data_IF_599506803112
#
_entry.id   IF_599506803112
#
_cell.length_a   1.000
_cell.length_b   1.000
_cell.length_c   1.000
_cell.angle_alpha   90.00
_cell.angle_beta   90.00
_cell.angle_gamma   90.00
#
_symmetry.space_group_name_H-M   'P 1'
#
loop_
_entity.id
_entity.type
_entity.pdbx_description
1 polymer ?
#
# COMPACT_ATOMS: atom_id res chain seq x y z
N UNK A 1 8.13 -5.01 25.74
CA UNK A 1 7.73 -3.93 25.38
C UNK A 1 8.88 -2.54 25.65
N UNK A 2 8.12 -1.81 24.71
CA UNK A 2 9.25 -0.49 25.06
C UNK A 2 8.47 0.82 25.51
N UNK A 3 8.50 1.83 25.93
CA UNK A 3 8.48 3.18 26.01
C UNK A 3 8.10 3.80 25.12
N UNK A 4 7.19 4.57 24.63
CA UNK A 4 7.14 5.36 23.21
C UNK A 4 8.07 6.38 23.21
N UNK A 5 9.46 6.31 22.60
CA UNK A 5 10.33 7.68 22.26
C UNK A 5 10.00 8.64 21.75
N UNK A 6 10.92 9.73 21.36
CA UNK A 6 10.41 10.14 20.68
C UNK A 6 10.27 10.52 18.86
N UNK A 7 9.07 11.14 18.44
CA UNK A 7 8.77 10.47 17.05
C UNK A 7 9.62 11.00 16.42
N UNK A 8 10.57 10.52 14.91
CA UNK A 8 11.75 10.34 14.43
C UNK A 8 11.10 10.63 12.89
N UNK A 9 9.84 9.89 12.75
CA UNK A 9 9.78 10.19 11.41
C UNK A 9 9.04 11.49 10.67
N UNK A 10 8.95 11.03 9.39
CA UNK A 10 8.96 12.59 8.45
C UNK A 10 7.61 13.86 9.09
N UNK A 11 7.86 14.67 9.14
CA UNK A 11 7.28 15.84 9.37
C UNK A 11 7.42 16.71 8.43
N UNK A 12 6.44 17.56 7.87
CA UNK A 12 6.72 18.95 7.22
C UNK A 12 7.84 19.92 7.46
N UNK A 13 8.62 19.90 6.52
CA UNK A 13 9.48 21.26 6.52
C UNK A 13 9.62 22.03 5.94
N UNK A 14 9.61 22.91 5.65
CA UNK A 14 9.83 23.70 4.89
C UNK A 14 11.07 24.27 3.98
N UNK A 15 11.31 23.94 2.99
CA UNK A 15 12.50 23.73 2.21
C UNK A 15 13.17 25.62 2.47
N UNK A 16 14.23 25.60 2.62
CA UNK A 16 15.34 26.81 2.73
C UNK A 16 14.91 27.42 1.92
N UNK A 17 15.74 26.57 0.14
CA UNK A 17 15.62 27.02 -0.47
C UNK A 17 14.91 26.23 -2.00
N UNK A 18 14.21 27.00 -2.70
CA UNK A 18 13.69 26.23 -3.78
C UNK A 18 14.53 26.36 -5.05
N UNK A 19 14.82 25.31 -5.73
CA UNK A 19 15.02 25.16 -7.08
C UNK A 19 14.25 25.47 -8.13
N UNK A 20 14.69 26.23 -9.16
CA UNK A 20 14.03 26.17 -10.64
C UNK A 20 12.78 25.70 -10.75
N UNK A 21 13.35 24.38 -10.99
CA UNK A 21 12.68 23.05 -10.84
C UNK A 21 11.50 22.95 -10.10
N UNK A 22 11.82 23.14 -9.01
CA UNK A 22 10.74 23.21 -7.80
C UNK A 22 9.72 23.92 -8.07
N UNK A 23 9.91 25.76 -7.89
CA UNK A 23 9.14 26.43 -8.20
C UNK A 23 8.62 26.39 -9.45
N UNK A 24 8.60 25.60 -10.32
CA UNK A 24 7.91 25.19 -11.84
C UNK A 24 6.69 24.31 -11.22
N UNK A 25 7.48 23.47 -10.61
CA UNK A 25 6.24 22.49 -10.27
C UNK A 25 5.11 23.00 -9.16
N UNK A 26 5.92 23.75 -8.11
CA UNK A 26 4.51 24.77 -7.22
C UNK A 26 3.46 25.08 -7.57
N UNK A 27 3.83 25.63 -8.91
CA UNK A 27 2.52 26.09 -9.58
C UNK A 27 1.06 25.19 -10.02
N UNK A 28 1.76 23.99 -10.35
CA UNK A 28 0.86 23.01 -10.54
C UNK A 28 0.22 22.03 -9.74
N UNK A 29 1.29 22.02 -8.70
CA UNK A 29 0.50 20.86 -7.35
C UNK A 29 -0.42 21.25 -6.61
N UNK A 30 -1.55 21.05 -6.38
CA UNK A 30 -2.41 21.43 -5.61
C UNK A 30 -1.49 21.89 -3.32
N UNK A 31 -0.55 20.63 -3.26
CA UNK A 31 -0.07 21.53 -1.89
C UNK A 31 1.58 20.64 -2.44
N UNK A 32 2.39 22.06 -1.99
CA UNK A 32 3.80 22.29 -1.67
C UNK A 32 4.52 20.84 -1.00
N UNK A 33 3.86 20.43 -0.02
CA UNK A 33 4.18 19.46 0.60
C UNK A 33 4.16 18.16 0.07
N UNK A 34 3.63 17.82 -1.13
CA UNK A 34 3.53 16.88 -2.56
C UNK A 34 4.44 16.84 -3.28
N UNK A 35 5.62 18.01 -2.83
CA UNK A 35 6.67 18.13 -3.73
C UNK A 35 7.80 16.93 -3.95
N UNK A 36 8.10 16.17 -2.77
CA UNK A 36 8.67 14.85 -3.30
C UNK A 36 7.99 13.77 -4.01
N UNK A 37 6.88 13.69 -3.78
CA UNK A 37 6.07 12.92 -5.18
C UNK A 37 6.72 13.64 -6.95
N UNK A 38 7.10 14.69 -6.94
CA UNK A 38 7.06 15.08 -8.12
C UNK A 38 8.44 14.62 -8.56
N UNK A 39 9.68 14.85 -7.42
CA UNK A 39 10.76 14.20 -7.57
C UNK A 39 10.69 12.57 -8.11
N UNK A 40 10.21 12.08 -7.16
CA UNK A 40 9.94 10.24 -7.29
C UNK A 40 9.38 10.19 -8.47
N UNK A 41 8.42 10.62 -9.29
CA UNK A 41 7.46 10.57 -10.33
C UNK A 41 8.73 11.32 -11.66
N UNK A 42 10.08 12.27 -11.74
CA UNK A 42 10.87 12.35 -12.35
C UNK A 42 12.00 11.57 -12.25
N UNK A 43 12.55 10.56 -11.71
CA UNK A 43 13.33 9.76 -11.36
C UNK A 43 12.93 8.47 -12.10
N UNK A 44 11.28 8.42 -11.82
CA UNK A 44 10.83 7.20 -12.92
C UNK A 44 10.67 7.33 -14.16
N UNK A 45 10.42 8.55 -14.34
CA UNK A 45 10.03 8.87 -16.34
C UNK A 45 11.80 8.78 -16.65
N UNK A 46 12.76 9.20 -16.09
CA UNK A 46 13.98 9.06 -16.35
C UNK A 46 14.83 7.60 -16.12
N UNK A 47 14.49 6.51 -15.49
CA UNK A 47 15.25 5.07 -14.94
C UNK A 47 14.12 4.40 -15.41
N UNK A 48 13.18 4.65 -15.38
CA UNK A 48 12.28 3.05 -15.41
C UNK A 48 11.50 3.17 -17.31
N UNK A 49 10.94 4.08 -17.18
CA UNK A 49 10.20 4.33 -18.71
C UNK A 49 11.11 4.56 -20.05
N UNK A 50 12.43 4.90 -20.13
CA UNK A 50 13.10 4.91 -21.08
C UNK A 50 13.76 3.44 -21.06
N UNK A 51 14.07 2.98 -20.11
CA UNK A 51 14.74 1.62 -20.07
C UNK A 51 13.71 0.16 -20.51
N UNK A 52 12.38 0.65 -19.70
CA UNK A 52 11.18 -0.09 -19.97
C UNK A 52 10.93 -0.49 -21.89
N UNK A 53 10.88 0.90 -22.33
CA UNK A 53 10.67 0.99 -24.00
C UNK A 53 12.04 0.24 -24.69
N UNK A 54 13.69 0.63 -24.36
CA UNK A 54 14.41 0.07 -24.76
C UNK A 54 14.36 -1.30 -24.67
N UNK A 55 13.81 -1.71 -23.73
CA UNK A 55 13.57 -3.94 -23.27
C UNK A 55 12.88 -4.31 -24.28
N UNK A 56 12.04 -3.75 -25.34
CA UNK A 56 11.31 -3.82 -26.36
C UNK A 56 11.44 -3.69 -27.48
N UNK A 57 12.70 -3.37 -27.90
CA UNK A 57 13.04 -2.71 -28.80
C UNK A 57 14.70 -4.17 -29.50
N UNK A 58 14.32 -4.48 -30.81
CA UNK A 58 15.67 -5.12 -31.21
C UNK A 58 16.83 -4.82 -30.84
N UNK A 59 17.42 -3.90 -30.37
CA UNK A 59 18.43 -3.06 -30.37
C UNK A 59 19.39 -4.36 -28.76
N UNK A 60 18.84 -4.60 -28.05
CA UNK A 60 19.35 -5.48 -26.92
C UNK A 60 19.20 -6.65 -27.12
N UNK A 61 19.51 -7.77 -27.05
CA UNK A 61 19.40 -9.12 -27.49
C UNK A 61 20.53 -10.16 -26.72
N UNK A 62 19.83 -11.37 -26.67
CA UNK A 62 21.07 -12.49 -25.55
C UNK A 62 21.31 -11.80 -24.23
N UNK A 63 22.61 -11.78 -23.84
CA UNK A 63 23.27 -11.05 -22.36
C UNK A 63 22.82 -9.72 -22.12
N UNK A 64 22.83 -9.18 -23.28
CA UNK A 64 22.87 -7.42 -23.47
C UNK A 64 21.67 -7.20 -22.99
N UNK A 65 20.56 -7.58 -23.31
CA UNK A 65 19.35 -7.99 -22.79
C UNK A 65 18.81 -8.16 -21.13
N UNK A 66 19.51 -8.85 -20.71
CA UNK A 66 19.62 -9.10 -19.41
C UNK A 66 20.26 -8.27 -17.98
N UNK A 67 21.27 -7.93 -18.65
CA UNK A 67 22.59 -7.13 -18.25
C UNK A 67 21.57 -5.66 -18.18
N UNK A 68 20.51 -4.80 -19.43
CA UNK A 68 19.66 -4.02 -19.11
C UNK A 68 18.52 -4.54 -18.31
N UNK A 69 18.02 -5.67 -18.21
CA UNK A 69 16.59 -6.17 -17.76
C UNK A 69 16.99 -6.12 -15.82
N UNK A 70 17.91 -6.68 -15.71
CA UNK A 70 18.66 -6.74 -14.11
C UNK A 70 18.27 -5.41 -13.28
N UNK A 71 19.52 -4.42 -13.83
CA UNK A 71 19.04 -3.23 -13.04
C UNK A 71 18.03 -2.53 -13.13
N UNK A 72 17.15 -2.66 -13.99
CA UNK A 72 15.59 -2.45 -14.41
C UNK A 72 14.57 -2.75 -13.26
N UNK A 73 14.66 -4.03 -12.97
CA UNK A 73 14.19 -5.07 -12.31
C UNK A 73 14.32 -4.65 -10.71
N UNK A 74 15.24 -4.22 -10.33
CA UNK A 74 16.11 -3.61 -9.36
C UNK A 74 15.36 -2.49 -8.99
N UNK A 75 15.58 -0.76 -9.68
CA UNK A 75 15.66 -0.36 -9.86
C UNK A 75 13.43 0.13 -9.81
N UNK A 76 13.09 -0.52 -10.54
CA UNK A 76 11.83 -0.72 -10.31
C UNK A 76 11.11 -0.97 -9.69
N UNK A 77 11.25 -2.48 -9.39
CA UNK A 77 10.43 -2.95 -8.67
C UNK A 77 11.08 -3.07 -7.15
N UNK A 78 12.05 -3.04 -6.75
CA UNK A 78 12.54 -3.41 -5.16
C UNK A 78 12.77 -1.68 -4.48
N UNK A 79 13.24 -0.92 -6.06
CA UNK A 79 13.19 0.52 -5.23
C UNK A 79 12.38 0.92 -5.61
N UNK A 80 11.94 1.59 -6.70
CA UNK A 80 10.88 2.26 -6.63
C UNK A 80 9.36 1.85 -6.19
N UNK A 81 9.08 1.00 -6.58
CA UNK A 81 7.72 0.32 -6.14
C UNK A 81 7.21 0.46 -5.10
N UNK A 82 7.63 0.36 -3.92
CA UNK A 82 7.01 0.64 -2.37
C UNK A 82 6.98 2.12 -2.34
N UNK A 83 7.53 3.10 -2.84
CA UNK A 83 7.54 4.67 -2.87
C UNK A 83 6.51 5.17 -4.05
N UNK A 84 6.67 4.38 -4.87
CA UNK A 84 5.30 4.46 -6.22
C UNK A 84 3.37 4.36 -5.95
N UNK A 85 4.03 2.73 -5.58
CA UNK A 85 3.04 2.22 -4.73
C UNK A 85 1.67 3.19 -3.50
N UNK A 86 2.99 3.64 -2.75
CA UNK A 86 2.65 4.17 -1.28
C UNK A 86 2.13 5.72 -1.79
N UNK A 87 2.65 6.58 -2.82
CA UNK A 87 2.28 7.77 -3.43
C UNK A 87 1.17 7.63 -4.01
N UNK A 88 1.14 6.80 -4.83
CA UNK A 88 -0.37 5.90 -5.20
C UNK A 88 -1.49 6.29 -4.05
N UNK A 89 -1.09 5.69 -3.22
CA UNK A 89 -2.18 6.05 -2.05
C UNK A 89 -2.63 7.21 -1.43
N UNK A 90 -1.46 8.19 -1.04
CA UNK A 90 -1.66 9.40 -0.77
C UNK A 90 -2.60 9.92 -2.25
N UNK A 91 -2.36 9.87 -3.41
CA UNK A 91 -2.86 10.64 -4.43
C UNK A 91 -4.24 10.65 -4.90
N UNK A 92 -4.70 9.04 -4.59
CA UNK A 92 -6.14 8.73 -4.41
C UNK A 92 -6.93 9.13 -3.44
N UNK A 93 -6.32 9.80 -2.74
CA UNK A 93 -6.73 10.70 -1.18
C UNK A 93 -7.46 12.30 -1.72
N UNK A 94 -5.95 12.37 -2.06
CA UNK A 94 -6.21 13.98 -2.16
C UNK A 94 -5.26 14.24 -3.50
N UNK A 95 -5.86 14.61 -4.53
CA UNK A 95 -5.47 14.65 -6.09
C UNK A 95 -3.87 15.83 -5.78
N UNK A 96 -2.47 14.98 -6.29
CA UNK A 96 -1.78 16.18 -6.47
C UNK A 96 -1.65 17.05 -7.09
N UNK A 97 -2.32 17.24 -8.70
CA UNK A 97 -2.61 18.35 -9.34
C UNK A 97 -3.58 19.15 -9.34
N UNK A 98 -3.45 20.21 -9.99
CA UNK A 98 -4.36 21.33 -9.83
C UNK A 98 -5.02 20.78 -10.79
N UNK A 99 -6.70 21.38 -11.27
CA UNK A 99 -7.59 20.91 -12.01
C UNK A 99 -7.02 21.22 -13.35
N UNK A 100 -6.60 23.03 -13.61
CA UNK A 100 -5.86 22.88 -14.89
C UNK A 100 -4.71 21.96 -15.70
N UNK A 101 -3.74 20.77 -14.76
CA UNK A 101 -3.25 19.92 -15.66
C UNK A 101 -3.45 18.96 -15.02
N UNK A 102 -5.27 18.48 -14.83
CA UNK A 102 -5.67 17.66 -14.57
C UNK A 102 -5.55 15.99 -15.49
N UNK A 103 -4.63 15.85 -16.69
CA UNK A 103 -4.30 15.27 -17.34
C UNK A 103 -2.93 14.61 -16.75
N UNK A 104 -2.17 15.12 -16.16
CA UNK A 104 -0.81 14.64 -15.95
C UNK A 104 -1.19 13.23 -14.76
N UNK A 105 -2.48 13.61 -13.59
CA UNK A 105 -3.29 12.85 -12.85
C UNK A 105 -3.40 11.32 -13.78
N UNK A 106 -4.33 11.62 -14.79
CA UNK A 106 -4.46 11.12 -15.41
C UNK A 106 -2.93 9.92 -16.14
N UNK A 107 -2.03 10.67 -16.83
CA UNK A 107 -1.01 10.20 -17.17
C UNK A 107 -0.11 8.90 -15.71
N UNK A 108 0.12 9.84 -14.35
CA UNK A 108 0.35 9.02 -13.67
C UNK A 108 -0.64 7.57 -13.72
N UNK A 109 -1.94 7.82 -13.40
CA UNK A 109 -2.61 6.29 -13.15
C UNK A 109 -2.55 5.49 -14.62
N UNK A 110 -2.55 6.00 -15.35
CA UNK A 110 -2.68 5.14 -16.93
C UNK A 110 -1.63 4.75 -17.43
N UNK A 111 -0.31 5.61 -17.29
CA UNK A 111 0.51 5.19 -17.98
C UNK A 111 1.74 4.78 -16.72
N UNK A 112 2.24 5.25 -15.86
CA UNK A 112 2.93 5.12 -15.08
C UNK A 112 2.50 4.32 -14.18
N UNK A 113 1.17 3.58 -13.63
CA UNK A 113 1.15 2.76 -12.93
C UNK A 113 1.02 0.91 -13.22
N UNK A 114 0.86 0.94 -15.03
CA UNK A 114 1.41 -0.45 -15.31
C UNK A 114 2.35 -1.03 -15.40
N UNK A 115 3.81 -0.18 -15.23
CA UNK A 115 4.67 -0.38 -15.07
C UNK A 115 5.36 -0.70 -13.21
N UNK A 116 4.56 -0.53 -12.95
CA UNK A 116 4.29 -1.23 -11.30
C UNK A 116 3.18 -2.29 -11.09
N UNK A 117 2.49 -2.48 -12.06
CA UNK A 117 1.95 -3.89 -11.62
C UNK A 117 0.69 -3.55 -11.28
N UNK A 118 -0.10 -2.18 -11.69
CA UNK A 118 -1.35 -1.75 -11.13
C UNK A 118 -2.01 -1.52 -12.21
N UNK A 119 -3.00 -2.06 -12.44
CA UNK A 119 -4.19 -1.52 -13.50
C UNK A 119 -4.68 -0.54 -13.13
N UNK A 120 -4.80 0.11 -14.31
CA UNK A 120 -5.15 1.86 -14.25
C UNK A 120 -6.55 1.83 -13.54
N UNK A 121 -6.59 2.63 -12.79
CA UNK A 121 -8.29 2.59 -11.96
C UNK A 121 -8.85 1.98 -10.93
N UNK A 122 -7.94 0.51 -10.87
CA UNK A 122 -8.50 -0.61 -9.93
C UNK A 122 -8.03 -0.17 -8.24
N UNK A 123 -6.90 0.34 -7.95
CA UNK A 123 -6.46 0.49 -6.92
C UNK A 123 -7.71 1.43 -6.39
N UNK A 124 -8.04 2.52 -6.96
CA UNK A 124 -8.61 3.64 -6.43
C UNK A 124 -10.10 3.41 -6.02
N UNK A 125 -10.75 2.21 -7.53
CA UNK A 125 -11.82 1.36 -7.12
C UNK A 125 -12.11 1.00 -5.97
N UNK A 126 -11.47 -0.64 -5.95
CA UNK A 126 -10.58 -1.24 -4.62
C UNK A 126 -10.72 -0.26 -3.16
N UNK A 127 -9.68 1.08 -3.07
CA UNK A 127 -9.01 1.16 -2.14
C UNK A 127 -10.34 1.97 -1.19
N UNK A 128 -10.87 3.26 -2.21
CA UNK A 128 -11.50 4.46 -1.67
C UNK A 128 -13.04 4.02 -1.99
N UNK A 129 -13.41 2.84 -2.64
CA UNK A 129 -15.00 2.38 -3.44
C UNK A 129 -15.59 1.80 -2.71
N UNK A 130 -14.28 0.52 -1.68
CA UNK A 130 -14.58 -0.52 -1.16
C UNK A 130 -13.91 -0.60 0.53
N UNK A 131 -12.69 -0.61 0.14
CA UNK A 131 -11.97 -0.73 1.34
C UNK A 131 -12.08 -0.19 2.40
N UNK A 132 -12.01 1.46 2.49
CA UNK A 132 -12.02 2.45 3.18
C UNK A 132 -13.49 2.10 3.53
N UNK A 133 -14.95 2.11 2.66
CA UNK A 133 -16.29 1.91 3.19
C UNK A 133 -16.43 0.81 4.06
N UNK A 134 -15.81 0.04 4.05
CA UNK A 134 -16.09 -1.15 4.51
C UNK A 134 -15.15 -1.67 5.93
N UNK A 135 -14.21 -0.95 6.09
CA UNK A 135 -13.20 -0.84 6.48
C UNK A 135 -12.21 -2.58 6.93
N UNK A 136 -11.92 -3.12 5.94
CA UNK A 136 -11.37 -4.47 5.97
C UNK A 136 -12.91 -5.49 7.03
N UNK A 137 -13.71 -4.59 6.55
CA UNK A 137 -14.53 -5.69 7.35
C UNK A 137 -15.39 -6.61 6.31
N UNK A 138 -16.72 -7.72 7.06
CA UNK A 138 -17.24 -8.56 6.48
C UNK A 138 -17.38 -8.58 4.48
N UNK A 139 -17.66 -7.15 4.23
CA UNK A 139 -18.08 -6.84 3.21
C UNK A 139 -16.89 -6.31 2.03
N UNK A 140 -16.13 -6.08 2.50
CA UNK A 140 -14.75 -6.10 2.12
C UNK A 140 -14.35 -7.20 0.98
N UNK A 141 -14.10 -7.25 -0.14
CA UNK A 141 -13.35 -8.44 -0.74
C UNK A 141 -11.94 -8.61 -0.14
N UNK A 142 -11.06 -7.98 0.64
CA UNK A 142 -10.03 -7.78 0.85
C UNK A 142 -10.49 -8.12 2.24
N UNK A 143 -11.21 -8.58 2.52
CA UNK A 143 -11.28 -9.01 4.39
C UNK A 143 -10.21 -10.26 4.76
N UNK A 144 -9.59 -9.88 6.36
CA UNK A 144 -9.03 -10.66 7.02
C UNK A 144 -9.77 -11.50 8.10
N UNK A 145 -11.07 -11.42 8.03
CA UNK A 145 -11.28 -11.72 8.98
C UNK A 145 -12.07 -12.89 8.92
N UNK A 146 -12.00 -13.85 7.94
CA UNK A 146 -12.44 -15.15 7.84
C UNK A 146 -11.31 -16.11 8.13
N UNK A 147 -10.11 -15.15 7.85
CA UNK A 147 -8.65 -15.89 8.41
C UNK A 147 -8.07 -15.85 9.62
N UNK A 148 -6.89 -17.41 9.83
CA UNK A 148 -6.33 -17.23 10.65
C UNK A 148 -4.92 -16.20 10.49
N UNK A 149 -4.87 -14.72 10.90
CA UNK A 149 -4.11 -14.05 10.72
C UNK A 149 -2.12 -14.14 11.05
N UNK A 150 -2.03 -15.26 12.00
CA UNK A 150 -0.82 -15.63 11.95
C UNK A 150 -0.52 -17.08 11.10
N UNK A 151 -1.27 -17.82 10.54
CA UNK A 151 -0.97 -18.64 9.49
C UNK A 151 -0.55 -17.93 8.00
N UNK A 152 0.25 -19.16 7.94
CA UNK A 152 1.24 -19.14 6.53
C UNK A 152 -0.09 -20.01 5.23
N UNK A 153 -0.69 -20.70 5.69
CA UNK A 153 -1.81 -21.59 4.67
C UNK A 153 -2.89 -20.49 4.92
N UNK A 154 -3.63 -19.96 5.85
CA UNK A 154 -4.56 -18.55 5.59
C UNK A 154 -3.87 -17.24 4.79
N UNK A 155 -3.17 -17.00 5.14
CA UNK A 155 -2.54 -15.93 4.05
C UNK A 155 -2.29 -17.04 2.53
N UNK A 156 -1.98 -17.86 2.28
CA UNK A 156 -1.87 -18.46 1.32
C UNK A 156 -3.29 -18.28 0.14
N UNK A 157 -4.16 -19.01 1.40
CA UNK A 157 -5.82 -19.15 0.74
C UNK A 157 -6.26 -17.39 0.35
N UNK A 158 -5.86 -16.76 1.53
CA UNK A 158 -6.18 -15.14 1.78
C UNK A 158 -6.06 -14.46 0.19
N UNK A 159 -4.53 -14.42 -0.95
CA UNK A 159 -3.76 -14.02 -1.63
C UNK A 159 -4.49 -14.45 -2.72
N UNK A 160 -4.40 -16.22 -2.86
CA UNK A 160 -5.03 -16.90 -4.29
C UNK A 160 -6.09 -16.49 -4.35
N UNK A 161 -7.41 -16.28 -3.11
CA UNK A 161 -9.00 -15.88 -3.39
C UNK A 161 -8.57 -14.85 -4.15
N UNK A 162 -7.73 -13.57 -3.82
CA UNK A 162 -7.86 -12.55 -4.22
C UNK A 162 -7.44 -12.16 -5.71
N UNK A 163 -6.16 -12.95 -6.35
CA UNK A 163 -5.52 -12.66 -7.34
C UNK A 163 -6.45 -13.90 -8.29
N UNK A 164 -7.51 -14.65 -7.99
CA UNK A 164 -8.68 -15.16 -8.70
C UNK A 164 -9.47 -14.30 -8.98
N UNK A 165 -10.30 -13.84 -7.93
CA UNK A 165 -11.84 -13.70 -7.93
C UNK A 165 -11.81 -11.82 -7.74
N UNK A 166 -10.25 -11.57 -6.96
CA UNK A 166 -10.75 -10.69 -6.69
C UNK A 166 -11.33 -9.00 -7.46
N UNK A 167 -10.86 -8.89 -8.67
CA UNK A 167 -11.89 -8.46 -10.09
C UNK A 167 -13.20 -9.03 -9.52
N UNK A 168 -13.55 -9.81 -9.83
CA UNK A 168 -15.19 -9.95 -9.75
C UNK A 168 -15.88 -10.15 -8.25
N UNK A 169 -15.27 -10.48 -7.10
CA UNK A 169 -15.73 -9.34 -6.07
C UNK A 169 -15.67 -8.18 -6.17
N UNK A 170 -14.79 -7.62 -6.16
CA UNK A 170 -14.88 -6.00 -6.12
C UNK A 170 -16.31 -5.73 -7.37
N UNK A 171 -16.52 -5.95 -8.44
CA UNK A 171 -17.21 -5.83 -9.17
C UNK A 171 -18.48 -6.06 -8.88
N UNK A 172 -18.91 -7.05 -8.35
CA UNK A 172 -20.43 -7.66 -8.06
C UNK A 172 -20.64 -6.69 -6.82
N UNK A 173 -19.77 -6.07 -5.83
CA UNK A 173 -19.71 -5.69 -4.44
C UNK A 173 -20.55 -4.18 -5.41
N UNK A 174 -19.77 -3.21 -6.12
CA UNK A 174 -19.94 -1.83 -6.72
C UNK A 174 -21.36 -2.34 -7.81
N UNK A 175 -21.55 -3.31 -8.11
CA UNK A 175 -22.71 -3.85 -8.89
C UNK A 175 -24.01 -3.76 -8.30
N UNK A 176 -24.10 -4.86 -7.40
CA UNK A 176 -25.32 -5.21 -6.44
C UNK A 176 -25.53 -3.48 -5.36
N UNK A 177 -24.83 -2.70 -5.25
CA UNK A 177 -24.77 -0.90 -4.77
C UNK A 177 -25.08 -0.44 -5.74
N UNK A 178 -25.65 -0.42 -7.30
CA UNK A 178 -25.68 0.36 -8.30
C UNK A 178 -24.42 1.32 -8.30
N UNK A 179 -22.99 1.50 -7.86
CA UNK A 179 -22.48 2.19 -7.46
C UNK A 179 -21.21 2.38 -9.48
N UNK A 180 -22.03 2.67 -10.29
CA UNK A 180 -21.54 2.57 -11.91
C UNK A 180 -20.69 3.05 -12.00
N UNK A 181 -20.04 4.48 -11.77
CA UNK A 181 -18.96 5.10 -11.61
C UNK A 181 -17.56 3.94 -11.29
N UNK A 182 -18.06 3.35 -10.51
CA UNK A 182 -16.74 2.89 -9.87
C UNK A 182 -16.87 1.33 -10.48
N UNK A 183 -17.58 0.45 -10.93
CA UNK A 183 -17.50 -0.90 -11.48
C UNK A 183 -17.07 -0.41 -12.80
N UNK A 184 -17.86 0.67 -13.98
CA UNK A 184 -16.93 1.04 -15.18
C UNK A 184 -16.07 1.57 -14.93
N UNK A 185 -15.48 1.88 -13.88
CA UNK A 185 -13.57 2.78 -14.32
C UNK A 185 -13.03 1.50 -14.02
N UNK A 186 -13.05 0.12 -13.06
CA UNK A 186 -12.68 -0.82 -12.60
C UNK A 186 -12.57 -1.93 -13.80
N UNK A 187 -14.13 -1.84 -14.63
CA UNK A 187 -13.90 -2.64 -15.79
C UNK A 187 -12.80 -2.23 -17.15
N UNK A 188 -13.25 -0.50 -17.20
CA UNK A 188 -11.97 -0.16 -18.22
C UNK A 188 -10.98 -0.24 -18.19
N UNK A 189 -10.30 -0.09 -17.06
CA UNK A 189 -8.92 -0.15 -16.62
C UNK A 189 -8.25 -1.11 -16.65
N UNK A 190 -8.95 -2.21 -16.12
CA UNK A 190 -8.44 -3.50 -16.05
C UNK A 190 -8.35 -4.60 -17.59
N UNK A 191 -9.23 -4.09 -18.25
CA UNK A 191 -9.99 -4.71 -19.58
C UNK A 191 -8.58 -4.07 -20.77
N UNK A 192 -8.44 -2.65 -20.54
CA UNK A 192 -7.43 -1.79 -21.02
C UNK A 192 -6.04 -2.60 -20.81
N UNK A 193 -5.43 -2.79 -19.59
CA UNK A 193 -4.72 -3.68 -19.16
C UNK A 193 -4.53 -4.71 -19.29
N UNK A 194 -5.29 -5.48 -19.80
CA UNK A 194 -5.26 -6.79 -20.44
C UNK A 194 -4.88 -6.60 -21.88
N UNK A 195 -5.73 -6.18 -22.51
CA UNK A 195 -5.51 -5.61 -24.24
C UNK A 195 -4.17 -5.15 -24.59
N UNK A 196 -3.50 -4.22 -23.85
CA UNK A 196 -1.92 -3.97 -23.38
C UNK A 196 -1.61 -4.91 -23.43
N UNK A 197 -1.17 -5.53 -22.53
CA UNK A 197 -0.42 -6.74 -22.57
C UNK A 197 -0.31 -7.36 -23.40
N UNK A 198 -1.69 -7.65 -24.37
CA UNK A 198 -1.58 -8.59 -25.08
C UNK A 198 -1.05 -8.42 -26.23
N UNK A 199 -1.68 -7.23 -26.73
CA UNK A 199 -0.72 -6.04 -27.79
C UNK A 199 0.61 -6.19 -27.61
N UNK A 200 0.97 -5.78 -26.28
CA UNK A 200 2.80 -5.98 -26.44
C UNK A 200 3.25 -7.40 -25.97
N UNK A 201 3.00 -8.42 -25.84
CA UNK A 201 3.50 -10.00 -25.77
C UNK A 201 3.17 -10.29 -27.37
N UNK A 202 2.29 -10.10 -28.33
CA UNK A 202 2.47 -9.83 -29.70
C UNK A 202 3.68 -8.88 -30.51
N UNK A 203 3.62 -8.18 -29.92
CA UNK A 203 5.50 -7.40 -30.26
C UNK A 203 6.62 -7.67 -29.68
N UNK A 204 6.72 -8.04 -28.48
CA UNK A 204 7.57 -8.65 -27.57
C UNK A 204 7.29 -9.86 -26.67
N UNK A 205 7.26 -11.00 -26.71
CA UNK A 205 6.97 -11.71 -25.43
C UNK A 205 7.13 -11.68 -24.05
N UNK A 206 8.69 -11.78 -24.45
CA UNK A 206 9.77 -11.70 -23.31
C UNK A 206 9.50 -10.56 -22.27
N UNK A 207 9.71 -9.12 -22.65
CA UNK A 207 9.70 -7.79 -22.33
C UNK A 207 8.42 -7.94 -21.77
N UNK A 208 7.07 -8.17 -22.24
CA UNK A 208 5.57 -8.28 -21.91
C UNK A 208 5.83 -8.75 -20.87
N UNK A 209 6.54 -10.00 -20.63
CA UNK A 209 6.45 -11.23 -19.60
C UNK A 209 6.94 -10.26 -18.18
N UNK A 210 8.17 -10.19 -18.61
CA UNK A 210 9.06 -9.08 -17.34
C UNK A 210 9.31 -7.97 -17.08
N UNK A 211 8.23 -6.91 -17.79
CA UNK A 211 8.13 -5.50 -17.56
C UNK A 211 6.65 -5.39 -16.98
N UNK A 212 5.81 -6.31 -17.50
CA UNK A 212 4.37 -6.07 -16.97
C UNK A 212 3.60 -7.15 -16.92
N UNK A 213 3.83 -8.18 -17.10
CA UNK A 213 2.98 -9.53 -16.50
C UNK A 213 3.59 -9.86 -14.96
N UNK A 214 4.37 -10.39 -15.06
CA UNK A 214 5.81 -10.57 -13.43
C UNK A 214 5.33 -9.16 -12.91
N UNK A 215 5.51 -8.21 -12.73
CA UNK A 215 5.27 -7.24 -11.88
C UNK A 215 3.76 -6.74 -11.67
N UNK A 216 2.89 -6.95 -12.58
CA UNK A 216 1.17 -7.13 -12.06
C UNK A 216 0.61 -8.11 -11.32
N UNK A 217 1.14 -9.35 -11.17
CA UNK A 217 1.31 -10.69 -10.27
C UNK A 217 2.06 -10.89 -9.12
N UNK A 218 3.15 -9.47 -9.10
CA UNK A 218 4.18 -9.18 -8.07
C UNK A 218 3.34 -8.16 -7.00
N UNK A 219 2.42 -7.35 -7.69
CA UNK A 219 1.88 -6.02 -7.01
C UNK A 219 0.68 -6.66 -6.30
N UNK A 220 0.07 -7.43 -6.70
CA UNK A 220 -1.43 -8.16 -6.16
C UNK A 220 -0.72 -8.40 -5.13
N UNK A 221 -0.20 -9.48 -4.96
CA UNK A 221 0.82 -10.38 -3.49
C UNK A 221 1.25 -9.31 -2.79
N UNK A 222 1.93 -7.80 -3.31
CA UNK A 222 2.66 -7.34 -2.17
C UNK A 222 1.34 -6.59 -1.43
N UNK A 223 0.33 -6.34 -2.12
CA UNK A 223 -0.79 -5.26 -1.85
C UNK A 223 -1.32 -6.08 -0.55
N UNK A 224 -1.83 -7.22 -0.44
CA UNK A 224 -2.43 -8.07 -0.19
C UNK A 224 -1.92 -8.79 0.92
N UNK A 225 -0.67 -8.96 1.22
CA UNK A 225 0.52 -8.54 2.13
C UNK A 225 0.73 -7.53 3.30
N UNK A 226 0.52 -6.10 2.59
CA UNK A 226 0.54 -5.19 3.36
C UNK A 226 -0.85 -5.26 4.03
N UNK A 227 -1.79 -5.20 3.36
CA UNK A 227 -3.26 -5.72 3.83
C UNK A 227 -3.33 -6.34 4.72
N UNK A 228 -3.00 -7.65 4.54
CA UNK A 228 -3.21 -8.35 5.67
C UNK A 228 -2.20 -8.29 6.86
N UNK A 229 -1.08 -7.31 7.15
CA UNK A 229 -0.33 -7.16 7.82
C UNK A 229 -0.79 -5.72 8.60
N UNK A 230 -1.47 -5.10 8.13
CA UNK A 230 -2.06 -3.95 8.60
C UNK A 230 -3.14 -3.70 9.58
N UNK A 231 -3.68 -5.34 8.93
CA UNK A 231 -5.37 -5.71 9.77
C UNK A 231 -5.11 -7.03 10.27
N UNK A 232 -3.89 -7.30 10.47
CA UNK A 232 -3.73 -8.73 11.04
C UNK A 232 -4.26 -8.79 13.05
N UNK A 233 -4.72 -7.79 13.54
CA UNK A 233 -5.01 -7.96 14.92
C UNK A 233 -6.78 -7.56 15.18
N UNK A 234 -7.21 -8.14 14.92
CA UNK A 234 -8.67 -7.16 15.28
C UNK A 234 -9.62 -7.94 16.63
N UNK A 235 -9.81 -7.01 17.13
CA UNK A 235 -10.59 -7.18 18.62
C UNK A 235 -12.25 -7.71 18.38
N UNK A 236 -12.16 -8.77 18.89
CA UNK A 236 -13.29 -9.56 18.81
C UNK A 236 -14.63 -9.12 19.35
N UNK A 237 -14.51 -8.03 20.24
CA UNK A 237 -15.45 -7.37 20.96
C UNK A 237 -15.86 -5.81 19.83
N UNK A 238 -15.18 -5.55 19.40
CA UNK A 238 -15.08 -4.55 18.48
C UNK A 238 -14.23 -4.72 17.01
N UNK A 239 -14.91 -5.17 15.81
CA UNK A 239 -14.41 -5.28 14.93
C UNK A 239 -13.71 -4.43 14.12
N UNK A 240 -13.77 -2.90 14.33
CA UNK A 240 -13.72 -1.71 13.60
C UNK A 240 -11.98 -1.45 14.07
N UNK A 241 -11.60 -1.87 15.47
CA UNK A 241 -10.44 -1.90 15.81
C UNK A 241 -9.76 -2.90 15.11
N UNK A 242 -8.90 -2.74 13.92
CA UNK A 242 -8.58 -4.04 13.25
C UNK A 242 -7.82 -3.33 12.74
N UNK A 243 -7.02 -2.31 12.83
CA UNK A 243 -5.54 -1.45 12.59
C UNK A 243 -4.61 -1.37 13.26
N UNK A 244 -3.44 -1.12 12.65
CA UNK A 244 -2.22 -0.95 13.83
C UNK A 244 -1.33 0.20 13.11
N UNK A 245 -0.43 0.19 14.47
CA UNK A 245 0.33 1.80 13.98
C UNK A 245 2.40 0.78 13.44
N UNK A 246 2.83 1.36 12.90
CA UNK A 246 4.12 1.29 12.94
C UNK A 246 5.26 2.65 12.70
N UNK A 247 5.51 3.21 14.02
CA UNK A 247 5.88 4.12 13.89
C UNK A 247 8.03 3.83 14.01
N UNK A 248 8.78 5.19 13.56
CA UNK A 248 9.76 5.05 14.15
C UNK A 248 10.50 4.56 12.81
N UNK A 249 10.28 4.28 11.93
CA UNK A 249 10.66 3.42 10.66
C UNK A 249 10.87 3.34 9.71
N UNK A 250 12.34 3.27 9.33
CA UNK A 250 12.98 3.84 7.98
C UNK A 250 11.63 3.72 6.40
N UNK A 251 10.82 2.61 6.75
CA UNK A 251 9.83 2.39 5.84
C UNK A 251 9.11 4.05 5.87
N UNK A 252 8.18 4.63 6.79
CA UNK A 252 7.71 5.78 7.02
C UNK A 252 8.42 7.06 6.15
N UNK A 253 9.80 6.82 5.90
CA UNK A 253 10.76 7.75 5.43
C UNK A 253 10.20 7.64 3.77
N UNK A 254 10.44 6.51 3.29
CA UNK A 254 10.33 5.91 1.38
C UNK A 254 8.82 5.77 1.29
N UNK A 255 8.01 5.68 2.33
CA UNK A 255 6.36 5.03 2.36
C UNK A 255 5.49 5.89 2.93
N UNK A 256 5.92 7.56 2.91
CA UNK A 256 5.43 8.47 3.15
C UNK A 256 4.35 8.30 4.38
N UNK A 257 5.08 7.85 5.73
CA UNK A 257 4.03 7.18 6.94
C UNK A 257 2.99 6.51 6.97
N UNK A 258 2.67 5.48 5.97
CA UNK A 258 2.01 4.77 5.82
C UNK A 258 1.63 3.91 7.15
N UNK A 259 3.41 3.90 7.92
CA UNK A 259 2.62 3.08 9.52
C UNK A 259 1.60 3.59 10.39
N UNK A 260 1.26 4.74 9.84
CA UNK A 260 0.15 5.43 10.80
C UNK A 260 -0.92 5.15 10.26
N UNK A 261 -1.34 3.68 10.00
CA UNK A 261 -2.89 3.40 9.60
C UNK A 261 -3.95 3.50 10.12
N UNK A 262 -4.08 3.86 10.98
CA UNK A 262 -5.14 3.65 12.15
C UNK A 262 -5.49 5.39 12.09
N UNK A 263 -4.82 6.05 11.84
CA UNK A 263 -5.08 7.62 11.84
C UNK A 263 -5.89 7.82 10.46
N UNK A 264 -4.83 7.01 9.37
CA UNK A 264 -5.70 6.77 8.06
C UNK A 264 -6.45 6.40 7.59
N UNK A 265 -7.71 5.27 8.06
CA UNK A 265 -8.36 4.85 8.11
C UNK A 265 -9.63 5.89 8.61
N UNK A 266 -9.14 6.58 9.93
CA UNK A 266 -10.04 7.33 10.91
C UNK A 266 -10.42 8.58 10.00
N UNK A 267 -8.85 9.08 9.34
CA UNK A 267 -8.69 10.22 8.83
C UNK A 267 -7.96 10.24 7.09
N UNK A 268 -8.81 9.84 6.03
CA UNK A 268 -7.75 9.65 4.64
C UNK A 268 -7.39 10.09 3.95
N UNK A 269 -8.11 11.19 4.03
CA UNK A 269 -7.65 12.70 3.58
C UNK A 269 -6.19 13.67 4.42
N UNK A 270 -5.94 13.41 5.75
CA UNK A 270 -5.08 13.86 5.93
C UNK A 270 -3.94 13.94 5.07
N UNK A 271 -2.90 14.95 5.41
CA UNK A 271 -1.62 14.86 4.98
C UNK A 271 -0.36 13.87 5.55
N UNK A 272 0.07 13.19 4.87
CA UNK A 272 0.89 11.92 5.38
C UNK A 272 1.84 12.85 6.84
N UNK A 273 2.75 13.85 6.46
CA UNK A 273 3.31 14.34 7.08
C UNK A 273 2.68 14.90 8.51
N UNK A 274 1.62 14.90 8.52
CA UNK A 274 0.41 15.37 9.59
C UNK A 274 0.51 14.12 10.76
N UNK A 275 0.79 12.89 10.25
CA UNK A 275 0.35 12.01 10.96
C UNK A 275 0.78 11.72 12.07
N UNK A 276 2.12 11.98 11.97
CA UNK A 276 3.34 11.67 13.39
C UNK A 276 2.37 12.30 14.68
N UNK A 277 2.18 13.70 14.18
CA UNK A 277 1.48 14.54 15.27
C UNK A 277 0.22 14.95 15.84
N UNK A 278 -0.76 13.64 14.99
CA UNK A 278 -2.05 13.27 15.12
C UNK A 278 -1.97 12.09 15.58
N UNK A 279 -0.88 11.45 15.60
CA UNK A 279 -0.57 10.42 16.64
C UNK A 279 -0.08 10.74 18.15
N UNK A 280 1.03 11.60 18.17
CA UNK A 280 0.44 11.68 19.37
C UNK A 280 -0.27 12.70 20.25
N UNK A 281 -1.41 13.25 19.46
CA UNK A 281 -2.71 14.15 19.85
C UNK A 281 -4.05 13.05 20.62
N UNK A 282 -3.75 11.98 20.04
CA UNK A 282 -5.05 10.84 20.08
C UNK A 282 -3.98 9.50 20.59
N UNK A 283 -3.25 9.65 21.11
CA UNK A 283 -1.98 7.72 21.56
C UNK A 283 -2.95 7.86 22.82
N UNK A 284 -3.61 8.02 23.68
CA UNK A 284 -4.42 7.94 24.54
C UNK A 284 -5.40 7.45 24.52
N UNK A 285 -6.71 7.78 23.68
CA UNK A 285 -7.60 7.04 22.92
C UNK A 285 -7.52 5.57 22.65
N UNK A 286 -6.13 5.81 21.78
CA UNK A 286 -5.23 4.12 21.23
C UNK A 286 -5.13 3.42 22.15
N UNK A 287 -4.51 3.85 23.28
CA UNK A 287 -4.09 2.92 24.68
C UNK A 287 -5.27 2.46 24.91
N UNK A 288 -6.45 3.08 25.21
CA UNK A 288 -7.50 2.85 25.73
C UNK A 288 -8.00 1.58 24.95
N UNK A 289 -8.01 1.83 23.77
CA UNK A 289 -8.96 0.79 22.65
C UNK A 289 -7.82 -0.14 22.54
N UNK A 290 -6.78 -0.28 23.17
CA UNK A 290 -5.37 -1.42 23.13
C UNK A 290 -5.02 -1.00 21.79
N UNK A 291 -5.46 -0.70 21.14
CA UNK A 291 -4.55 -0.33 19.33
C UNK A 291 -3.06 -0.90 19.56
N UNK A 292 -2.62 -1.55 18.91
CA UNK A 292 -1.14 -2.13 18.89
C UNK A 292 -0.27 -0.97 18.21
N UNK A 293 0.76 -0.08 18.55
CA UNK A 293 1.80 0.52 17.67
C UNK A 293 2.60 0.12 17.90
N UNK A 294 3.50 -0.36 17.20
CA UNK A 294 5.06 -1.24 16.54
C UNK A 294 6.25 0.29 16.56
N UNK A 295 7.37 0.34 17.09
CA UNK A 295 8.32 1.01 16.90
C UNK A 295 9.54 -0.03 16.27
N UNK A 296 10.22 0.46 15.44
CA UNK A 296 11.60 0.39 14.50
C UNK A 296 11.15 -0.97 13.91
N UNK A 297 9.88 -1.30 13.50
CA UNK A 297 9.45 -2.23 12.24
C UNK A 297 8.37 -2.15 11.11
N UNK A 298 8.52 -2.13 10.48
CA UNK A 298 7.33 -2.46 9.67
C UNK A 298 6.65 -3.85 9.35
N UNK A 299 5.16 -3.82 8.53
CA UNK A 299 4.62 -4.61 7.86
C UNK A 299 5.05 -5.78 7.34
N UNK A 300 6.00 -5.94 6.74
CA UNK A 300 7.00 -7.19 6.45
C UNK A 300 7.50 -7.60 7.89
N UNK A 301 7.82 -7.08 8.36
CA UNK A 301 8.38 -7.54 9.95
C UNK A 301 7.39 -8.32 10.41
N UNK A 302 6.50 -7.63 10.83
CA UNK A 302 5.13 -7.96 11.19
C UNK A 302 4.93 -9.20 10.88
N UNK A 303 4.19 -8.94 9.40
CA UNK A 303 3.71 -10.31 8.74
C UNK A 303 4.65 -11.81 8.60
N UNK A 304 6.39 -11.84 8.71
CA UNK A 304 7.29 -12.71 8.94
C UNK A 304 7.26 -13.28 10.10
N UNK A 305 7.02 -12.50 11.37
CA UNK A 305 7.44 -12.69 12.75
C UNK A 305 5.26 -13.61 12.96
N UNK A 306 4.90 -13.15 12.41
CA UNK A 306 2.83 -13.66 12.35
C UNK A 306 3.15 -14.87 11.91
N UNK A 307 4.12 -15.21 10.44
CA UNK A 307 3.77 -16.45 10.15
C UNK A 307 5.04 -17.86 10.81
N UNK A 308 6.09 -17.05 11.51
CA UNK A 308 7.00 -18.31 12.04
C UNK A 308 6.76 -18.25 13.41
N UNK A 309 5.34 -17.10 14.01
CA UNK A 309 4.76 -17.64 15.53
C UNK A 309 5.64 -16.79 16.42
N UNK A 310 6.19 -15.74 16.26
CA UNK A 310 7.36 -14.89 16.94
C UNK A 310 6.88 -13.74 18.03
N UNK A 311 5.74 -14.16 18.63
CA UNK A 311 5.06 -13.14 18.98
C UNK A 311 5.95 -12.55 20.48
N UNK A 312 6.91 -12.90 20.53
CA UNK A 312 8.39 -12.45 21.62
C UNK A 312 8.24 -11.27 20.69
N UNK A 313 8.95 -11.20 19.69
CA UNK A 313 9.53 -10.32 18.95
C UNK A 313 8.46 -8.60 18.34
N UNK A 314 7.78 -9.77 18.80
CA UNK A 314 6.26 -8.28 18.44
C UNK A 314 6.08 -7.44 19.30
N UNK A 315 6.06 -8.28 21.01
CA UNK A 315 5.98 -8.09 21.75
C UNK A 315 7.66 -6.93 22.40
N UNK A 316 8.34 -7.72 21.97
CA UNK A 316 9.65 -6.50 22.19
C UNK A 316 9.88 -5.31 21.45
N UNK A 317 8.79 -5.22 20.71
CA UNK A 317 8.77 -3.97 19.60
C UNK A 317 7.32 -3.50 19.90
N UNK A 318 6.66 -3.84 20.49
CA UNK A 318 5.53 -3.16 21.04
C UNK A 318 5.51 -2.02 21.71
N UNK A 319 4.84 -0.75 21.75
CA UNK A 319 5.00 0.42 22.34
C UNK A 319 3.81 0.08 23.37
N UNK A 320 4.35 0.23 24.62
CA UNK A 320 3.41 0.14 26.02
C UNK A 320 2.57 1.58 26.73
N UNK A 321 1.96 2.40 25.57
CA UNK A 321 1.75 3.92 25.65
C UNK A 321 0.30 3.33 26.65
N UNK A 322 0.43 4.79 27.78
CA UNK A 322 -0.24 5.09 29.27
C UNK A 322 -0.52 3.55 29.81
N UNK A 323 0.59 2.80 30.14
CA UNK A 323 0.49 1.71 30.42
C UNK A 323 -0.94 0.61 29.98
N UNK A 324 -0.65 0.80 28.88
CA UNK A 324 -2.25 -0.39 28.55
C UNK A 324 -2.08 -1.47 28.61
N UNK A 325 -0.70 -1.91 29.02
CA UNK A 325 -0.22 -3.66 29.47
C UNK A 325 0.36 -3.51 30.69
N UNK A 326 0.12 -4.64 31.35
CA UNK A 326 0.83 -4.53 33.18
C UNK A 326 1.72 -5.92 32.64
N UNK A 327 1.83 -6.03 32.05
CA UNK A 327 3.15 -7.41 31.20
C UNK A 327 3.40 -7.78 30.11
N UNK A 328 4.48 -8.01 29.37
CA UNK A 328 5.33 -8.09 27.99
C UNK A 328 3.97 -9.59 27.91
N UNK A 329 3.68 -10.76 28.91
CA UNK A 329 2.97 -12.00 28.86
C UNK A 329 1.53 -11.68 28.46
N UNK A 330 0.57 -10.72 28.97
CA UNK A 330 -0.52 -9.80 28.85
C UNK A 330 -0.82 -9.70 27.50
N UNK A 331 0.71 -9.10 26.79
CA UNK A 331 0.45 -7.99 25.31
C UNK A 331 0.35 -9.24 24.22
N UNK A 332 1.33 -10.51 24.72
CA UNK A 332 1.71 -11.70 24.09
C UNK A 332 0.11 -12.56 23.64
N UNK A 333 -0.42 -12.49 24.76
CA UNK A 333 -1.69 -13.19 24.96
C UNK A 333 -2.70 -12.19 24.30
N UNK A 334 -2.72 -11.05 24.30
CA UNK A 334 -3.79 -10.17 23.05
C UNK A 334 -3.91 -10.50 21.79
N UNK A 335 -2.25 -10.37 21.23
CA UNK A 335 -1.82 -10.32 20.39
C UNK A 335 -2.12 -11.81 19.64
N UNK A 336 -2.11 -12.53 20.38
CA UNK A 336 -2.78 -14.04 20.02
C UNK A 336 -3.93 -14.52 19.99
N UNK A 337 -4.81 -13.94 20.18
CA UNK A 337 -6.15 -13.85 20.71
C UNK A 337 -6.80 -12.98 18.95
N UNK A 338 -6.26 -11.75 18.90
CA UNK A 338 -6.87 -11.08 17.82
C UNK A 338 -6.34 -11.16 16.78
N UNK A 339 -5.51 -12.66 16.39
CA UNK A 339 -5.19 -12.81 15.18
C UNK A 339 -6.40 -14.47 14.21
N UNK A 340 -7.39 -14.75 15.72
CA UNK A 340 -7.96 -15.56 15.50
C UNK A 340 -9.33 -15.39 14.33
N UNK A 341 -9.51 -16.14 13.70
CA UNK A 341 -10.85 -16.03 12.85
C UNK A 341 -12.19 -15.72 13.25
N UNK A 342 -12.85 -14.56 12.71
CA UNK A 342 -13.97 -13.96 13.61
C UNK A 342 -15.22 -15.04 12.84
N UNK A 343 -15.06 -14.68 11.62
CA UNK A 343 -16.12 -15.78 11.03
C UNK A 343 -15.64 -16.74 10.54
N UNK A 344 -16.36 -18.11 11.19
CA UNK A 344 -15.87 -19.63 10.50
C UNK A 344 -16.82 -19.52 8.98
N UNK A 345 -15.76 -20.32 7.83
CA UNK A 345 -15.96 -20.13 6.82
C UNK A 345 -17.15 -21.15 6.64
N UNK A 346 -18.62 -20.55 6.13
CA UNK A 346 -19.68 -21.48 5.68
C UNK A 346 -19.53 -22.38 4.67
N UNK A 347 -19.55 -23.72 5.13
CA UNK A 347 -19.00 -24.71 5.22
C UNK A 347 -19.63 -24.74 3.34
#
# INVERSE_FOLDING_TARGET
MRKLTVINDPVYRLPERLTAYEKCWLSYINDKRDLPFIHLLTGIHLLVLPVAVLLFTPLLQGVYWWLAYIPYFYISQLYFKGRFGLMLHCIVHRRLFKKEVAFLQHWVIWVVCPFFGHTPETYFAHHMGMHHVENNMENDASSTLRYRRDSLWGFICYVSRFLFLGFRDTFLYFFSRNRKRFYMRLTAGEFAFYIACIVLYNLNAKAALFVFVIPFFFARVVMMLGNWAQHAFVDPQDFEKNTINCINTNYNHICWNDGYHVIHHDRPAMHYTDLPNEFLRVKSDLAEKKIFTFEGIHYLHIFIWLMTKRYDKLADRLVNIDHMFTSKEEAITLLKSRTRPLFTQAS
#
